data_IF_221086914756
#
_entry.id   IF_221086914756
#
_cell.length_a   1.000
_cell.length_b   1.000
_cell.length_c   1.000
_cell.angle_alpha   90.00
_cell.angle_beta   90.00
_cell.angle_gamma   90.00
#
_symmetry.space_group_name_H-M   'P 1'
#
loop_
_entity.id
_entity.type
_entity.pdbx_description
1 polymer ?
#
# COMPACT_ATOMS: atom_id res chain seq x y z
N UNK A 1 -0.72 -17.56 -10.53
CA UNK A 1 -0.44 -16.26 -10.17
C UNK A 1 -1.39 -15.45 -11.22
N UNK A 2 -2.13 -14.27 -10.00
CA UNK A 2 -3.86 -13.69 -11.19
C UNK A 2 -3.09 -12.63 -11.52
N UNK A 3 -3.59 -12.04 -12.54
CA UNK A 3 -2.60 -10.63 -12.95
C UNK A 3 -2.67 -9.55 -12.05
N UNK A 4 -4.00 -9.44 -11.37
CA UNK A 4 -3.98 -8.22 -10.43
C UNK A 4 -2.51 -8.04 -9.59
N UNK A 5 -2.52 -9.77 -8.62
CA UNK A 5 -1.42 -9.77 -7.79
C UNK A 5 -0.33 -9.41 -8.50
N UNK A 6 -0.20 -9.91 -10.21
CA UNK A 6 1.17 -9.63 -10.49
C UNK A 6 1.22 -8.15 -11.05
N UNK A 7 0.27 -7.22 -11.16
CA UNK A 7 0.55 -5.79 -11.26
C UNK A 7 0.51 -5.29 -10.35
N UNK A 8 -0.11 -5.98 -9.16
CA UNK A 8 -0.01 -4.76 -7.59
C UNK A 8 2.23 -4.57 -7.15
N UNK A 9 2.40 -6.30 -7.29
CA UNK A 9 3.86 -6.35 -7.46
C UNK A 9 4.74 -5.68 -7.80
N UNK A 10 4.27 -5.39 -9.24
CA UNK A 10 5.22 -4.25 -10.15
C UNK A 10 5.24 -3.36 -10.06
N UNK A 11 4.00 -2.75 -9.15
CA UNK A 11 3.80 -1.14 -8.87
C UNK A 11 4.21 -0.83 -7.69
N UNK A 12 4.38 -1.72 -6.54
CA UNK A 12 5.04 -1.55 -5.19
C UNK A 12 7.00 -1.80 -5.25
N UNK A 13 7.30 -2.61 -6.53
CA UNK A 13 8.44 -2.28 -7.10
C UNK A 13 8.46 -1.27 -7.67
N UNK A 14 8.15 -0.75 -8.19
CA UNK A 14 8.45 0.53 -8.62
C UNK A 14 8.63 1.58 -7.48
N UNK A 15 7.48 1.76 -7.05
CA UNK A 15 7.45 2.77 -5.81
C UNK A 15 8.38 2.44 -4.77
N UNK A 16 9.10 1.07 -4.76
CA UNK A 16 10.67 1.40 -4.29
C UNK A 16 11.92 1.53 -4.67
N UNK A 17 11.43 1.38 -6.03
CA UNK A 17 13.31 1.64 -6.85
C UNK A 17 13.22 2.99 -7.00
N UNK A 18 12.37 3.53 -7.03
CA UNK A 18 11.91 5.34 -7.64
C UNK A 18 11.06 6.34 -6.53
N UNK A 19 11.64 5.63 -4.83
CA UNK A 19 10.85 6.48 -3.80
C UNK A 19 9.86 7.64 -4.40
N UNK A 20 8.72 6.73 -5.00
CA UNK A 20 7.69 7.67 -5.26
C UNK A 20 6.21 7.49 -4.31
N UNK A 21 6.02 8.31 -3.99
CA UNK A 21 4.54 8.95 -3.50
C UNK A 21 3.25 7.77 -3.98
N UNK A 22 2.72 6.84 -2.60
CA UNK A 22 1.46 6.51 -2.96
C UNK A 22 0.75 7.45 -3.79
N UNK A 23 0.39 8.69 -3.23
CA UNK A 23 -0.39 8.97 -3.91
C UNK A 23 -0.71 9.42 -5.29
N UNK A 24 0.63 10.05 -5.28
CA UNK A 24 1.10 10.07 -7.05
C UNK A 24 1.19 9.14 -7.74
N UNK A 25 1.68 7.87 -7.46
CA UNK A 25 0.89 7.00 -8.12
C UNK A 25 -0.20 6.53 -8.14
N UNK A 26 -1.24 6.53 -7.60
CA UNK A 26 -2.55 6.36 -7.19
C UNK A 26 -3.10 7.85 -8.18
N UNK A 27 -2.63 8.69 -8.26
CA UNK A 27 -3.14 9.78 -9.31
C UNK A 27 -2.40 9.58 -10.84
N UNK A 28 -1.76 8.64 -10.93
CA UNK A 28 -0.93 7.98 -12.52
C UNK A 28 0.05 8.99 -12.44
N UNK A 29 0.75 9.66 -11.54
CA UNK A 29 2.04 10.12 -11.29
C UNK A 29 3.09 9.23 -11.66
N UNK A 30 4.03 8.40 -12.55
CA UNK A 30 5.41 8.08 -12.53
C UNK A 30 6.54 9.46 -13.00
N UNK A 31 6.76 9.40 -11.94
CA UNK A 31 7.95 10.47 -11.83
C UNK A 31 8.24 11.70 -12.66
N UNK A 32 8.22 11.91 -13.75
CA UNK A 32 7.66 12.91 -14.84
C UNK A 32 6.73 12.69 -15.57
N UNK A 33 6.13 11.29 -15.59
CA UNK A 33 5.49 11.07 -16.62
C UNK A 33 3.92 11.10 -15.95
N UNK A 34 2.90 11.69 -16.98
CA UNK A 34 1.68 11.75 -16.37
C UNK A 34 0.45 10.67 -17.04
N UNK A 35 -0.05 10.06 -16.58
CA UNK A 35 -0.96 9.02 -17.38
C UNK A 35 -2.52 9.54 -16.91
N UNK A 36 -3.34 9.08 -17.73
CA UNK A 36 -4.72 9.71 -17.16
C UNK A 36 -5.54 8.93 -16.60
N UNK A 37 -5.07 7.81 -16.01
CA UNK A 37 -5.36 6.64 -15.12
C UNK A 37 -5.22 6.73 -13.45
N UNK A 38 -6.42 7.10 -13.07
CA UNK A 38 -6.45 7.33 -11.33
C UNK A 38 -6.87 5.45 -10.51
N UNK A 39 -6.01 5.35 -9.69
CA UNK A 39 -6.63 4.03 -8.88
C UNK A 39 -7.80 4.59 -7.73
N UNK A 40 -8.41 3.59 -7.43
CA UNK A 40 -9.43 3.67 -7.27
C UNK A 40 -9.64 3.35 -5.27
N UNK A 41 -10.32 3.57 -4.28
CA UNK A 41 -9.95 2.75 -3.46
C UNK A 41 -9.52 1.71 -3.51
N UNK A 42 -10.51 0.49 -4.56
CA UNK A 42 -10.66 -0.99 -4.49
C UNK A 42 -9.36 -1.02 -4.95
N UNK A 43 -8.32 -0.78 -5.84
CA UNK A 43 -7.27 -0.83 -6.10
C UNK A 43 -5.93 -0.49 -5.36
N UNK A 44 -6.13 0.73 -4.34
CA UNK A 44 -5.36 0.79 -3.71
C UNK A 44 -4.97 -0.60 -2.53
N UNK A 45 -6.34 -0.89 -1.80
CA UNK A 45 -7.12 -1.95 -0.87
C UNK A 45 -5.94 -3.51 -1.63
N UNK A 46 -6.19 -4.00 -3.03
CA UNK A 46 -5.68 -5.15 -3.31
C UNK A 46 -4.11 -4.63 -3.38
N UNK A 47 -3.40 -3.50 -4.01
CA UNK A 47 -2.38 -3.47 -3.47
C UNK A 47 -1.74 -3.47 -2.01
N UNK A 48 -2.67 -2.87 -0.98
CA UNK A 48 -2.50 -3.07 0.11
C UNK A 48 -2.36 -4.66 0.99
N UNK A 49 -2.90 -5.54 0.23
CA UNK A 49 -2.87 -6.99 0.65
C UNK A 49 -1.96 -7.47 0.44
N UNK A 50 -1.25 -7.25 -0.79
CA UNK A 50 0.05 -8.10 -1.95
C UNK A 50 0.89 -7.53 -0.96
N UNK A 51 1.18 -6.22 -0.70
CA UNK A 51 1.87 -5.53 0.16
C UNK A 51 2.14 -6.45 1.41
N UNK A 52 1.44 -6.24 2.30
CA UNK A 52 1.44 -7.25 4.16
C UNK A 52 1.49 -8.46 3.52
N UNK A 53 1.23 -9.28 2.40
CA UNK A 53 1.80 -10.55 2.18
C UNK A 53 2.86 -11.12 1.16
N UNK A 54 3.67 -9.90 1.45
CA UNK A 54 5.25 -9.78 0.76
C UNK A 54 6.04 -9.32 1.81
N UNK A 55 5.15 -9.18 2.50
CA UNK A 55 5.85 -8.33 4.21
C UNK A 55 6.57 -6.61 3.86
N UNK A 56 5.73 -6.38 2.86
CA UNK A 56 6.31 -5.00 2.58
C UNK A 56 5.52 -3.92 3.40
N UNK A 57 5.44 -4.43 4.59
CA UNK A 57 4.40 -3.36 5.21
C UNK A 57 4.66 -2.01 5.59
N UNK A 58 5.90 -1.15 5.66
CA UNK A 58 5.99 0.24 5.23
C UNK A 58 4.96 0.50 4.06
N UNK A 59 5.11 0.15 2.85
CA UNK A 59 4.37 0.59 2.00
C UNK A 59 2.66 -0.24 1.72
N UNK A 60 2.45 -1.53 2.58
CA UNK A 60 1.05 -1.77 3.11
C UNK A 60 0.39 -0.77 3.85
N UNK A 61 1.12 0.17 4.54
CA UNK A 61 0.39 0.96 5.70
C UNK A 61 -0.10 2.07 5.19
N UNK A 62 0.78 2.87 4.59
CA UNK A 62 0.89 3.82 3.04
C UNK A 62 -0.46 3.35 2.20
N UNK A 63 -0.74 2.14 1.34
CA UNK A 63 -1.37 1.80 0.40
C UNK A 63 -2.86 2.20 1.19
N UNK A 64 -2.74 1.66 2.82
CA UNK A 64 -4.01 1.20 3.13
C UNK A 64 -4.75 2.03 3.66
N UNK A 65 -3.36 3.43 3.86
CA UNK A 65 -3.84 4.90 4.79
C UNK A 65 -4.49 5.39 3.02
N UNK A 66 -4.16 5.21 2.31
CA UNK A 66 -4.69 6.18 0.96
C UNK A 66 -6.06 5.29 0.47
N UNK A 67 -6.40 4.28 0.07
CA UNK A 67 -7.70 3.74 0.01
C UNK A 67 -8.57 3.45 1.15
N UNK A 68 -8.45 4.22 2.42
CA UNK A 68 -8.86 4.94 3.37
C UNK A 68 -9.54 6.22 3.12
N UNK A 69 -8.29 7.08 2.47
CA UNK A 69 -8.63 8.42 2.34
C UNK A 69 -9.50 8.31 1.27
N UNK A 70 -9.30 8.11 -0.13
CA UNK A 70 -10.26 7.57 -0.85
C UNK A 70 -11.32 7.08 -0.90
N UNK A 71 -11.60 6.14 0.31
CA UNK A 71 -13.00 5.58 0.26
C UNK A 71 -13.95 6.95 1.44
N UNK A 72 -13.16 7.45 2.12
CA UNK A 72 -13.78 8.35 2.60
C UNK A 72 -14.37 9.49 2.19
N UNK A 73 -13.85 9.71 0.08
CA UNK A 73 -14.27 10.73 -0.05
C UNK A 73 -15.17 9.29 -1.38
N UNK A 74 -15.17 8.54 -1.07
CA UNK A 74 -16.48 7.45 -2.44
C UNK A 74 -17.18 6.60 -1.11
N UNK A 75 -18.11 6.78 -1.05
CA UNK A 75 -19.19 5.66 -0.39
C UNK A 75 -19.45 4.30 -0.25
N UNK A 76 -18.29 4.29 -1.09
CA UNK A 76 -18.77 2.47 -1.26
C UNK A 76 -17.70 1.56 -0.64
N UNK A 77 -16.50 1.87 0.86
CA UNK A 77 -15.86 0.83 1.44
C UNK A 77 -16.49 0.64 2.66
N UNK A 78 -16.51 -0.59 3.38
CA UNK A 78 -16.63 -0.97 4.72
C UNK A 78 -15.19 -0.61 5.37
N UNK A 79 -15.22 0.39 6.20
CA UNK A 79 -13.97 0.93 7.00
C UNK A 79 -13.73 -0.22 7.95
N UNK A 80 -14.58 -1.16 8.47
CA UNK A 80 -14.23 -1.79 9.61
C UNK A 80 -13.03 -2.45 9.01
N UNK A 81 -13.05 -3.42 8.08
CA UNK A 81 -11.96 -4.18 7.45
C UNK A 81 -11.42 -3.45 7.10
N UNK A 82 -11.08 -2.59 6.72
CA UNK A 82 -9.34 -1.81 6.32
C UNK A 82 -8.81 -1.45 7.78
N UNK A 83 -9.83 -0.97 8.59
CA UNK A 83 -9.00 -0.62 10.17
C UNK A 83 -8.36 -1.88 10.61
N UNK A 84 -8.74 -3.26 10.72
CA UNK A 84 -8.09 -4.31 10.95
C UNK A 84 -7.18 -4.95 10.68
N UNK A 85 -7.50 -4.56 9.25
CA UNK A 85 -6.10 -5.31 8.24
C UNK A 85 -4.86 -3.92 8.28
N UNK A 86 -5.21 -2.77 8.77
CA UNK A 86 -4.06 -1.64 8.60
C UNK A 86 -3.43 -1.99 10.18
N UNK A 87 -4.70 -2.53 11.30
CA UNK A 87 -3.96 -2.73 13.04
C UNK A 87 -2.75 -3.84 12.72
N UNK A 88 -3.16 -5.31 12.17
CA UNK A 88 -2.05 -5.89 11.74
C UNK A 88 -0.98 -5.72 10.95
N UNK A 89 -1.17 -4.45 10.03
CA UNK A 89 0.38 -4.51 9.45
C UNK A 89 0.85 -3.83 10.38
N UNK A 90 0.35 -2.49 10.82
CA UNK A 90 1.18 -1.81 12.17
C UNK A 90 1.55 -2.47 13.10
N UNK A 91 0.97 -3.32 13.63
CA UNK A 91 1.53 -3.81 14.53
C UNK A 91 2.74 -5.30 14.31
N UNK A 92 3.00 -5.74 12.46
CA UNK A 92 4.22 -6.52 12.47
C UNK A 92 4.96 -5.45 11.98
N UNK A 93 4.80 -4.53 11.59
CA UNK A 93 5.93 -3.23 10.93
C UNK A 93 6.31 -2.99 12.34
N UNK A 94 5.81 -2.42 13.32
CA UNK A 94 6.67 -2.15 14.61
C UNK A 94 7.22 -3.20 15.55
N UNK A 95 6.83 -5.12 15.31
CA UNK A 95 7.94 -5.56 15.74
C UNK A 95 9.10 -6.09 15.00
N UNK A 96 9.23 -6.10 13.67
CA UNK A 96 10.15 -6.06 12.53
C UNK A 96 11.18 -5.16 12.94
N UNK A 97 10.67 -4.02 13.48
CA UNK A 97 11.49 -2.58 13.72
C UNK A 97 12.13 -3.10 15.21
N UNK A 98 11.46 -3.53 15.91
CA UNK A 98 11.84 -3.67 17.41
C UNK A 98 13.09 -5.23 17.09
N UNK A 99 12.79 -6.22 16.38
CA UNK A 99 13.58 -6.93 16.27
C UNK A 99 15.17 -6.92 15.17
N UNK A 100 15.18 -5.69 14.77
CA UNK A 100 16.37 -5.03 14.12
C UNK A 100 17.08 -3.94 15.05
N UNK A 101 16.30 -3.65 15.93
CA UNK A 101 17.27 -2.53 17.07
C UNK A 101 17.75 -3.09 18.12
N UNK A 102 17.25 -5.01 18.51
CA UNK A 102 18.05 -5.66 19.25
C UNK A 102 19.26 -6.52 18.27
N UNK A 103 19.42 -6.96 17.19
CA UNK A 103 20.38 -7.19 16.69
C UNK A 103 21.30 -5.79 16.44
N UNK A 104 21.42 -4.73 16.70
CA UNK A 104 22.51 -3.67 16.81
C UNK A 104 23.14 -3.48 17.74
N UNK A 105 22.49 -4.19 19.04
CA UNK A 105 23.35 -4.16 20.51
C UNK A 105 24.13 -5.81 20.90
#
# INVERSE_FOLDING_TARGET
>A
MDDLEGLAEKILRIQYVYDLPVDQLAKGWISTLHTNCTLKSAHCYAIFKVAAKTEQFTSAIEWAELAKEIAGTDKMSSPVFLAFSLWNAIEKHNQEFEDDMKLEL
#
